data_IF_321230015190
#
_entry.id   IF_321230015190
#
_cell.length_a   1.000
_cell.length_b   1.000
_cell.length_c   1.000
_cell.angle_alpha   90.00
_cell.angle_beta   90.00
_cell.angle_gamma   90.00
#
_symmetry.space_group_name_H-M   'P 1'
#
loop_
_entity.id
_entity.type
_entity.pdbx_description
1 polymer ?
#
# COMPACT_ATOMS: atom_id res chain seq x y z
N UNK A 1 4.15 2.01 2.91
CA UNK A 1 3.39 0.86 1.84
C UNK A 1 3.59 -0.36 3.27
N UNK A 2 2.19 -1.23 2.91
CA UNK A 2 1.85 -2.65 3.56
C UNK A 2 2.47 -3.40 3.39
N UNK A 3 2.35 -4.18 2.34
CA UNK A 3 3.74 -5.75 1.99
C UNK A 3 4.26 -5.50 0.60
N UNK A 4 5.14 -6.20 -0.36
CA UNK A 4 6.03 -5.91 -1.36
C UNK A 4 5.80 -7.50 -1.29
N UNK A 5 5.62 -7.31 -2.92
CA UNK A 5 6.01 -8.62 -3.42
C UNK A 5 7.12 -8.23 -4.54
N UNK A 6 7.81 -9.15 -4.46
CA UNK A 6 9.11 -9.27 -4.94
C UNK A 6 9.80 -10.08 -5.81
N UNK A 7 9.92 -10.06 -7.27
CA UNK A 7 10.54 -11.28 -8.42
C UNK A 7 11.63 -12.12 -7.60
N UNK A 8 11.59 -13.42 -7.66
CA UNK A 8 12.92 -14.44 -7.75
C UNK A 8 14.36 -13.47 -8.01
N UNK A 9 14.16 -13.66 -8.94
CA UNK A 9 15.72 -12.53 -9.80
C UNK A 9 16.57 -11.82 -9.17
N UNK A 10 15.60 -10.91 -8.32
CA UNK A 10 16.01 -9.38 -7.50
C UNK A 10 15.75 -9.16 -6.24
N UNK A 11 15.46 -10.49 -5.65
CA UNK A 11 15.14 -10.42 -4.51
C UNK A 11 15.82 -10.45 -3.29
N UNK A 12 17.11 -10.98 -3.17
CA UNK A 12 17.98 -11.21 -2.23
C UNK A 12 18.42 -9.93 -2.35
N UNK A 13 18.85 -8.88 -3.39
CA UNK A 13 19.71 -7.92 -3.96
C UNK A 13 18.69 -6.70 -3.19
N UNK A 14 17.30 -7.05 -3.28
CA UNK A 14 16.18 -5.62 -3.13
C UNK A 14 16.13 -6.11 -1.51
N UNK A 15 16.13 -7.20 -0.44
CA UNK A 15 16.82 -7.02 0.90
C UNK A 15 17.90 -6.84 1.45
N UNK A 16 19.01 -6.82 0.50
CA UNK A 16 20.31 -6.09 0.82
C UNK A 16 20.35 -4.68 0.76
N UNK A 17 19.48 -4.01 -0.41
CA UNK A 17 19.04 -2.85 -0.71
C UNK A 17 18.58 -1.77 0.84
N UNK A 18 17.40 -2.28 1.25
CA UNK A 18 16.47 -2.09 2.56
C UNK A 18 17.76 -1.59 3.62
N UNK A 19 18.48 -2.66 3.70
CA UNK A 19 19.62 -2.80 5.10
C UNK A 19 20.01 -1.89 4.68
N UNK A 20 21.02 -1.08 3.50
CA UNK A 20 21.97 0.08 3.11
C UNK A 20 21.17 1.02 2.91
N UNK A 21 19.82 1.20 3.03
CA UNK A 21 18.81 2.06 3.08
C UNK A 21 18.28 2.57 4.86
N UNK A 22 19.09 2.08 5.55
CA UNK A 22 19.23 1.93 7.46
C UNK A 22 17.51 1.17 7.38
N UNK A 23 17.24 0.16 6.77
CA UNK A 23 15.98 -0.53 7.57
C UNK A 23 16.56 -1.50 8.24
N UNK A 24 15.65 -2.27 9.24
CA UNK A 24 16.65 -3.44 9.96
C UNK A 24 15.65 -4.85 9.87
N UNK A 25 16.79 -6.03 9.06
CA UNK A 25 16.19 -6.86 8.98
C UNK A 25 15.43 -7.96 10.05
N UNK A 26 14.07 -8.29 10.35
CA UNK A 26 14.28 -9.34 10.98
C UNK A 26 14.27 -10.73 10.46
N UNK A 27 14.70 -11.56 10.93
CA UNK A 27 14.71 -13.35 10.78
C UNK A 27 13.71 -13.77 11.41
N UNK A 28 13.01 -15.27 10.72
CA UNK A 28 12.20 -15.76 11.21
C UNK A 28 11.30 -16.12 12.23
N UNK A 29 12.28 -15.84 13.21
CA UNK A 29 11.59 -16.34 14.80
C UNK A 29 11.61 -14.67 15.36
N UNK A 30 11.99 -13.99 14.86
CA UNK A 30 11.65 -12.52 15.36
C UNK A 30 10.76 -12.21 14.89
N UNK A 31 10.11 -12.33 13.44
CA UNK A 31 8.97 -12.00 12.97
C UNK A 31 7.83 -12.97 13.51
N UNK A 32 8.09 -14.16 14.21
CA UNK A 32 7.35 -14.72 14.65
C UNK A 32 6.87 -14.29 15.96
N UNK A 33 7.62 -13.92 16.51
CA UNK A 33 7.74 -13.26 17.75
C UNK A 33 6.82 -11.81 17.71
N UNK A 34 7.38 -10.83 16.97
CA UNK A 34 6.24 -10.01 16.50
C UNK A 34 5.12 -10.25 15.98
N UNK A 35 4.86 -11.22 14.99
CA UNK A 35 3.36 -11.66 14.83
C UNK A 35 2.73 -11.86 15.48
N UNK A 36 2.76 -12.35 16.95
CA UNK A 36 1.88 -12.91 18.08
C UNK A 36 1.74 -11.77 19.17
N UNK A 37 2.69 -10.96 18.76
CA UNK A 37 2.65 -9.45 19.73
C UNK A 37 1.75 -8.71 19.09
N UNK A 38 1.78 -8.51 17.79
CA UNK A 38 0.98 -7.42 17.35
C UNK A 38 0.08 -7.84 16.23
N UNK A 39 -0.41 -9.13 16.17
CA UNK A 39 -1.70 -9.31 15.61
C UNK A 39 -2.05 -10.03 16.31
N UNK A 40 -3.62 -10.04 16.63
CA UNK A 40 -4.62 -10.60 17.21
C UNK A 40 -5.96 -10.66 16.44
N UNK A 41 -7.06 -12.04 17.18
CA UNK A 41 -7.85 -12.67 16.17
C UNK A 41 -9.37 -11.25 17.02
N UNK A 42 -10.07 -10.80 16.53
CA UNK A 42 -11.41 -10.64 17.24
C UNK A 42 -12.61 -11.42 15.94
N UNK A 43 -13.92 -10.86 16.48
CA UNK A 43 -14.90 -11.72 16.35
C UNK A 43 -15.45 -13.43 16.47
N UNK A 44 -16.09 -13.87 15.89
CA UNK A 44 -16.46 -15.12 16.58
C UNK A 44 -17.62 -15.98 15.10
N UNK A 45 -17.48 -17.37 15.34
CA UNK A 45 -17.81 -17.99 14.15
C UNK A 45 -17.16 -17.63 13.00
N UNK A 46 -18.30 -17.63 11.69
CA UNK A 46 -17.74 -17.03 10.71
C UNK A 46 -17.51 -15.44 10.04
N UNK A 47 -17.33 -14.83 11.16
CA UNK A 47 -17.01 -13.03 11.59
C UNK A 47 -15.39 -13.53 12.12
N UNK A 48 -14.97 -14.35 12.57
CA UNK A 48 -14.02 -14.75 13.30
C UNK A 48 -12.39 -14.02 11.93
N UNK A 49 -11.68 -12.92 12.47
CA UNK A 49 -10.70 -12.32 11.73
C UNK A 49 -9.26 -11.65 12.17
N UNK A 50 -8.14 -11.52 11.70
CA UNK A 50 -7.23 -11.06 12.32
C UNK A 50 -7.15 -9.45 12.15
N UNK A 51 -6.21 -9.04 13.16
CA UNK A 51 -6.60 -7.49 12.52
C UNK A 51 -5.02 -7.09 14.26
N UNK A 52 -5.06 -5.77 13.37
CA UNK A 52 -3.70 -5.16 14.20
C UNK A 52 -3.99 -4.98 16.03
N UNK A 53 -3.05 -5.55 16.61
CA UNK A 53 -3.45 -4.60 18.22
C UNK A 53 -3.09 -3.20 18.44
N UNK A 54 -4.08 -3.12 18.75
CA UNK A 54 -3.94 -1.02 18.96
C UNK A 54 -2.56 -0.44 19.25
N UNK A 55 -2.20 -1.02 20.59
CA UNK A 55 -0.94 -0.52 21.05
C UNK A 55 0.38 -0.07 20.08
N UNK A 56 0.56 -0.90 18.97
CA UNK A 56 1.80 -1.03 18.04
C UNK A 56 1.51 -0.03 17.12
N UNK A 57 -0.36 0.13 16.46
CA UNK A 57 -0.60 1.09 15.33
C UNK A 57 0.20 2.83 15.20
N UNK A 58 0.48 3.05 14.25
CA UNK A 58 1.50 4.13 14.27
C UNK A 58 2.61 4.46 15.85
N UNK A 59 3.02 3.02 16.12
CA UNK A 59 4.88 3.22 16.73
C UNK A 59 5.36 3.06 16.03
N UNK A 60 6.89 3.47 16.26
CA UNK A 60 8.19 3.83 15.99
C UNK A 60 8.37 1.90 16.02
N UNK A 61 9.39 1.72 14.85
CA UNK A 61 9.92 1.00 14.67
C UNK A 61 11.18 0.31 15.71
N UNK A 62 11.26 1.16 16.36
CA UNK A 62 12.14 0.48 17.93
C UNK A 62 10.70 -0.13 18.88
N UNK A 63 9.63 0.36 18.80
CA UNK A 63 8.73 -0.48 19.77
C UNK A 63 8.34 -1.57 19.11
N UNK A 64 8.05 -1.67 17.65
CA UNK A 64 8.03 -3.33 16.94
C UNK A 64 8.94 -4.16 17.29
N UNK A 65 10.34 -3.31 17.65
CA UNK A 65 11.64 -4.49 17.41
C UNK A 65 11.54 -5.10 18.68
N UNK A 66 11.47 -4.47 19.69
CA UNK A 66 11.21 -4.67 21.27
C UNK A 66 10.41 -5.96 21.38
N UNK A 67 9.25 -5.55 20.71
CA UNK A 67 8.30 -6.78 20.75
C UNK A 67 9.15 -8.03 20.13
N UNK A 68 10.16 -8.21 18.91
CA UNK A 68 10.46 -8.83 18.31
C UNK A 68 11.67 -9.30 19.21
N UNK A 69 12.04 -9.27 20.28
CA UNK A 69 13.14 -9.31 21.17
C UNK A 69 14.50 -8.67 20.81
N UNK A 70 14.13 -7.22 20.19
CA UNK A 70 15.16 -6.59 19.65
C UNK A 70 15.77 -5.42 20.33
N UNK A 71 16.68 -4.93 20.73
CA UNK A 71 17.21 -3.34 21.11
C UNK A 71 17.37 -2.46 19.95
N UNK A 72 16.81 -1.96 19.03
CA UNK A 72 17.37 -1.00 18.09
C UNK A 72 17.32 0.60 18.87
N UNK A 73 18.55 1.45 18.01
CA UNK A 73 18.46 2.96 18.13
C UNK A 73 16.86 3.83 17.66
N UNK A 74 16.49 4.97 17.81
CA UNK A 74 15.62 4.97 17.51
C UNK A 74 15.52 5.85 16.39
N UNK A 75 16.50 6.16 15.39
CA UNK A 75 16.50 6.36 14.27
C UNK A 75 16.54 5.78 13.31
N UNK A 76 16.18 4.11 13.56
CA UNK A 76 15.88 3.13 12.50
C UNK A 76 13.78 3.39 12.62
N UNK A 77 13.82 3.98 11.16
CA UNK A 77 12.46 4.06 10.83
C UNK A 77 11.81 2.87 10.61
N UNK A 78 12.56 1.51 9.89
CA UNK A 78 11.23 0.35 9.36
C UNK A 78 11.83 -0.67 9.90
N UNK A 79 10.94 -1.81 9.83
CA UNK A 79 11.58 -2.96 10.03
C UNK A 79 10.90 -3.48 8.69
N UNK A 80 12.26 -4.97 8.20
CA UNK A 80 11.44 -5.68 7.22
C UNK A 80 11.56 -7.03 6.98
N UNK A 81 11.32 -7.86 6.40
CA UNK A 81 11.56 -9.69 6.43
C UNK A 81 11.40 -10.60 5.79
N UNK A 82 11.54 -11.44 5.06
CA UNK A 82 11.22 -12.45 3.86
C UNK A 82 10.04 -13.47 4.98
N UNK A 83 8.83 -13.01 5.09
CA UNK A 83 7.34 -14.07 4.91
C UNK A 83 7.15 -15.17 3.74
N UNK A 84 6.06 -15.48 3.81
CA UNK A 84 4.91 -16.06 3.05
C UNK A 84 3.80 -15.61 2.64
N UNK A 85 2.99 -15.58 1.86
CA UNK A 85 1.48 -15.26 1.83
C UNK A 85 0.51 -15.37 2.78
N UNK A 86 0.66 -16.39 3.58
CA UNK A 86 -0.27 -17.13 4.80
C UNK A 86 0.98 -15.82 6.14
N UNK A 87 1.65 -15.42 6.00
CA UNK A 87 2.39 -14.61 7.17
C UNK A 87 0.63 -13.35 7.52
N UNK A 88 0.19 -13.49 8.66
CA UNK A 88 -0.66 -12.57 9.36
C UNK A 88 -0.64 -10.68 8.53
N UNK A 89 0.82 -10.78 8.78
CA UNK A 89 1.16 -9.08 7.73
C UNK A 89 0.84 -8.82 6.50
N UNK A 90 0.51 -9.89 5.48
CA UNK A 90 0.41 -9.25 4.18
C UNK A 90 -1.00 -9.45 4.46
N UNK A 91 -2.32 -10.17 4.38
CA UNK A 91 -3.49 -9.98 4.32
C UNK A 91 -3.75 -9.17 5.22
N UNK A 92 -3.47 -8.33 6.46
CA UNK A 92 -4.45 -7.35 7.89
C UNK A 92 -3.01 -6.42 7.34
N UNK A 93 -3.82 -5.14 7.24
CA UNK A 93 -3.54 -3.60 7.59
C UNK A 93 -2.85 -2.90 8.58
N UNK A 94 -2.25 -3.32 8.73
CA UNK A 94 -1.49 -2.43 10.07
C UNK A 94 -1.40 -1.75 10.87
N UNK A 95 -0.95 -1.01 9.74
CA UNK A 95 -0.68 0.71 9.53
C UNK A 95 0.50 0.83 10.81
N UNK A 96 1.65 0.10 10.57
CA UNK A 96 3.26 -0.42 11.70
C UNK A 96 3.77 0.20 10.61
N UNK A 97 5.52 0.47 11.14
CA UNK A 97 6.68 0.08 10.53
C UNK A 97 7.20 -0.80 10.24
N UNK A 98 6.53 -2.10 9.93
CA UNK A 98 6.86 -3.84 9.57
C UNK A 98 6.45 -3.98 8.25
N UNK A 99 7.51 -3.94 7.17
CA UNK A 99 7.16 -4.63 6.19
C UNK A 99 7.92 -5.76 5.57
N UNK A 100 6.49 -6.76 5.16
CA UNK A 100 7.00 -8.14 4.72
C UNK A 100 6.88 -7.91 3.40
N UNK A 101 8.06 -8.74 2.67
CA UNK A 101 8.50 -9.75 1.57
C UNK A 101 8.24 -10.58 1.70
N UNK A 102 7.33 -11.12 0.78
CA UNK A 102 7.06 -11.83 -0.35
C UNK A 102 7.87 -12.81 -1.58
N UNK A 103 8.23 -13.61 -1.84
CA UNK A 103 9.07 -13.86 -2.67
C UNK A 103 7.88 -14.30 -4.21
N UNK A 104 8.21 -14.25 -5.11
CA UNK A 104 7.66 -14.17 -5.93
C UNK A 104 8.22 -15.15 -7.47
N UNK A 105 7.66 -16.10 -7.73
CA UNK A 105 8.58 -16.69 -8.92
C UNK A 105 8.99 -15.90 -10.27
N UNK A 106 8.07 -14.86 -10.74
CA UNK A 106 8.13 -13.85 -11.74
C UNK A 106 6.91 -13.00 -11.45
N UNK A 107 7.25 -12.06 -12.74
CA UNK A 107 5.99 -10.71 -12.86
C UNK A 107 4.84 -11.47 -12.72
N UNK A 108 4.16 -12.45 -13.20
CA UNK A 108 2.81 -11.99 -13.65
C UNK A 108 2.01 -12.92 -12.16
N UNK A 109 3.52 -14.01 -11.31
CA UNK A 109 2.83 -14.25 -10.03
C UNK A 109 2.59 -12.83 -8.54
N UNK A 110 3.97 -12.40 -9.35
CA UNK A 110 4.01 -11.14 -8.16
C UNK A 110 2.48 -10.03 -8.85
N UNK A 111 2.04 -9.88 -9.51
CA UNK A 111 1.07 -9.11 -10.09
C UNK A 111 -0.50 -10.25 -9.71
N UNK A 112 -0.31 -11.48 -9.79
CA UNK A 112 -0.94 -12.39 -8.96
C UNK A 112 -1.62 -11.83 -7.50
N UNK A 113 -0.90 -12.18 -6.92
CA UNK A 113 -0.26 -12.09 -5.69
C UNK A 113 -0.90 -10.65 -5.23
N UNK A 114 -0.12 -9.30 -5.82
CA UNK A 114 -0.61 -7.96 -5.36
C UNK A 114 -2.40 -7.99 -5.84
N UNK A 115 -2.72 -8.49 -6.43
CA UNK A 115 -4.37 -8.23 -6.95
C UNK A 115 -5.15 -9.05 -5.45
N UNK A 116 -4.72 -10.29 -5.34
CA UNK A 116 -5.50 -11.20 -3.85
C UNK A 116 -4.87 -10.24 -3.26
N UNK A 117 -3.80 -9.82 -2.92
CA UNK A 117 -3.43 -9.07 -1.46
C UNK A 117 -4.47 -7.55 -1.30
N UNK A 118 -4.74 -7.40 -2.63
CA UNK A 118 -5.48 -5.54 -2.62
C UNK A 118 -7.27 -6.12 -1.65
N UNK A 119 -7.41 -7.27 -1.80
CA UNK A 119 -8.96 -7.42 -1.64
C UNK A 119 -10.08 -6.73 -2.23
N UNK A 120 -9.82 -6.53 -3.36
CA UNK A 120 -10.62 -6.14 -4.27
C UNK A 120 -11.21 -4.88 -3.52
N UNK A 121 -10.27 -3.89 -2.42
CA UNK A 121 -10.65 -2.49 -2.18
C UNK A 121 -10.55 -1.53 -3.25
N UNK A 122 -9.43 -1.80 -4.29
CA UNK A 122 -9.30 -0.46 -5.58
C UNK A 122 -8.79 0.33 -5.16
N UNK A 123 -8.22 0.74 -3.53
CA UNK A 123 -7.61 1.82 -3.10
C UNK A 123 -6.03 2.47 -3.96
N UNK A 124 -5.23 1.58 -3.56
CA UNK A 124 -4.13 1.79 -4.15
C UNK A 124 -2.59 0.69 -4.02
N UNK A 125 -2.17 1.10 -5.36
CA UNK A 125 -0.80 -0.34 -5.48
C UNK A 125 0.30 0.96 -6.04
N UNK A 126 1.17 0.28 -5.94
CA UNK A 126 2.60 0.74 -6.49
C UNK A 126 3.47 -0.85 -7.27
N UNK A 127 4.25 -0.41 -8.37
CA UNK A 127 4.84 -1.02 -9.23
C UNK A 127 6.28 -0.34 -9.53
N UNK A 128 7.31 -0.47 -9.41
CA UNK A 128 8.92 -0.72 -9.20
C UNK A 128 9.35 -1.68 -10.70
N UNK A 129 9.69 -0.95 -11.56
CA UNK A 129 9.65 -1.77 -12.77
C UNK A 129 10.38 -0.57 -14.35
N UNK A 130 11.69 -1.24 -14.69
CA UNK A 130 11.56 -0.29 -16.18
C UNK A 130 10.88 -0.88 -17.55
N UNK A 131 10.09 -1.94 -17.48
CA UNK A 131 9.44 -2.29 -18.43
C UNK A 131 7.62 -1.92 -18.54
N UNK A 132 7.65 -1.29 -19.19
CA UNK A 132 6.58 -0.50 -19.61
C UNK A 132 5.05 -1.74 -19.63
N UNK A 133 5.42 -2.71 -20.53
CA UNK A 133 4.73 -4.24 -20.29
C UNK A 133 4.02 -4.20 -18.74
N UNK A 134 5.01 -4.33 -18.15
CA UNK A 134 4.96 -5.10 -16.77
C UNK A 134 4.03 -4.20 -16.31
N UNK A 135 4.31 -2.71 -16.09
CA UNK A 135 3.57 -1.93 -15.35
C UNK A 135 1.93 -1.34 -16.13
N UNK A 136 1.88 -1.86 -17.56
CA UNK A 136 0.61 -2.05 -17.84
C UNK A 136 -0.05 -2.85 -18.09
N UNK A 137 0.12 -4.05 -17.34
CA UNK A 137 -0.29 -5.14 -16.75
C UNK A 137 -0.85 -5.13 -15.70
N UNK A 138 0.50 -4.83 -14.69
CA UNK A 138 -0.45 -4.90 -13.33
C UNK A 138 -1.57 -3.77 -12.72
N UNK A 139 -1.26 -2.45 -13.81
CA UNK A 139 -2.05 -1.35 -13.83
C UNK A 139 -3.73 -2.00 -13.98
N UNK A 140 -3.87 -2.63 -15.19
CA UNK A 140 -5.07 -3.08 -15.93
C UNK A 140 -5.26 -4.09 -14.88
N UNK A 141 -4.94 -4.88 -14.27
CA UNK A 141 -5.11 -6.34 -13.42
C UNK A 141 -5.78 -5.95 -11.43
N UNK A 142 -4.88 -4.74 -11.51
CA UNK A 142 -5.11 -3.86 -9.77
C UNK A 142 -6.36 -3.10 -9.82
N UNK A 143 -6.64 -2.51 -11.20
CA UNK A 143 -7.92 -1.70 -10.98
C UNK A 143 -8.07 -0.37 -9.77
N UNK A 144 -6.99 0.00 -9.11
CA UNK A 144 -6.63 0.96 -7.95
C UNK A 144 -7.40 2.48 -8.14
N UNK A 145 -7.55 3.22 -7.46
CA UNK A 145 -8.01 4.06 -7.94
C UNK A 145 -6.71 5.03 -8.02
N UNK A 146 -5.52 4.63 -7.00
CA UNK A 146 -4.04 5.55 -6.90
C UNK A 146 -3.20 4.21 -7.61
N UNK A 147 -2.47 4.34 -8.76
CA UNK A 147 -1.60 3.62 -9.38
C UNK A 147 0.10 4.44 -9.62
N UNK A 148 0.94 4.27 -8.31
CA UNK A 148 2.37 4.67 -8.86
C UNK A 148 2.91 3.90 -9.08
N UNK A 149 3.97 4.54 -10.05
CA UNK A 149 5.28 3.45 -10.56
C UNK A 149 6.25 4.37 -10.51
N UNK A 150 6.92 3.65 -9.90
CA UNK A 150 8.63 3.84 -9.68
C UNK A 150 8.91 5.20 -8.65
N UNK A 151 8.21 5.45 -7.70
CA UNK A 151 7.79 6.06 -7.06
C UNK A 151 7.96 5.76 -5.02
N UNK A 152 7.60 6.82 -4.42
CA UNK A 152 7.04 6.12 -3.32
C UNK A 152 5.32 6.35 -3.23
N UNK A 153 4.62 5.81 -2.50
CA UNK A 153 3.30 5.68 -2.38
C UNK A 153 2.51 7.32 -2.25
N UNK A 154 3.20 8.02 -1.69
CA UNK A 154 2.85 9.59 -1.06
C UNK A 154 3.00 10.46 -2.61
N UNK A 155 3.91 10.03 -3.89
CA UNK A 155 3.69 10.29 -4.73
C UNK A 155 2.31 10.17 -5.43
N UNK A 156 1.34 9.36 -5.28
CA UNK A 156 -0.24 9.33 -5.89
C UNK A 156 -0.99 10.78 -5.47
N UNK A 157 -0.58 11.85 -4.49
CA UNK A 157 -1.10 12.54 -3.73
C UNK A 157 -0.47 13.80 -4.02
N UNK A 158 0.52 13.78 -5.04
CA UNK A 158 1.12 15.81 -5.54
C UNK A 158 2.76 15.77 -4.33
N UNK A 159 3.19 14.46 -3.24
CA UNK A 159 4.17 15.00 -2.88
C UNK A 159 5.51 14.05 -3.67
N UNK A 160 5.74 14.85 -4.52
CA UNK A 160 6.87 14.44 -5.58
C UNK A 160 6.46 13.48 -6.79
N UNK A 161 4.96 13.49 -7.23
CA UNK A 161 4.36 13.16 -8.41
C UNK A 161 3.80 14.37 -8.66
N UNK A 162 3.27 14.39 -9.79
CA UNK A 162 2.22 15.16 -10.49
C UNK A 162 0.98 15.08 -10.04
N UNK A 163 -0.09 16.71 -9.92
CA UNK A 163 -1.10 15.94 -9.32
C UNK A 163 -1.46 17.35 -8.40
N UNK A 164 -2.65 17.12 -7.93
CA UNK A 164 -3.00 17.68 -6.85
C UNK A 164 -2.93 16.92 -5.20
N UNK A 165 -3.05 17.55 -4.22
CA UNK A 165 -3.10 16.74 -3.01
C UNK A 165 -4.49 16.60 -2.55
N UNK A 166 -4.88 15.65 -1.72
CA UNK A 166 -5.95 15.42 -0.88
C UNK A 166 -5.88 13.95 -0.04
N UNK A 167 -6.40 14.45 1.15
CA UNK A 167 -6.51 13.08 2.70
C UNK A 167 -8.05 12.80 2.68
N UNK A 168 -8.60 12.82 1.28
CA UNK A 168 -10.18 11.95 1.39
C UNK A 168 -9.62 11.22 -0.36
N UNK A 169 -9.79 10.13 -0.03
CA UNK A 169 -9.84 9.69 -1.51
C UNK A 169 -11.05 8.27 -1.46
N UNK A 170 -12.05 8.78 -2.72
CA UNK A 170 -13.29 7.83 -2.75
C UNK A 170 -13.07 6.79 -3.30
N UNK A 171 -12.95 5.90 -2.50
CA UNK A 171 -13.07 4.72 -3.35
C UNK A 171 -14.70 4.18 -3.55
N UNK A 172 -15.34 3.40 -3.00
CA UNK A 172 -16.94 3.01 -3.16
C UNK A 172 -18.00 3.54 -4.38
N UNK A 173 -17.61 4.92 -3.93
CA UNK A 173 -18.35 6.14 -4.71
C UNK A 173 -17.73 6.23 -5.85
N UNK A 174 -16.50 6.21 -6.46
CA UNK A 174 -15.82 6.71 -7.56
C UNK A 174 -14.64 7.92 -7.55
N UNK A 175 -15.21 8.96 -6.96
CA UNK A 175 -15.46 10.29 -7.06
C UNK A 175 -13.25 10.47 -7.50
N UNK A 176 -12.78 9.55 -6.77
CA UNK A 176 -11.07 9.28 -7.06
C UNK A 176 -10.67 10.26 -5.54
N UNK A 177 -9.39 10.76 -5.90
CA UNK A 177 -8.90 12.00 -5.20
C UNK A 177 -9.52 13.29 -5.43
N UNK A 178 -10.37 13.08 -3.96
CA UNK A 178 -11.61 14.61 -3.63
C UNK A 178 -10.94 15.72 -4.36
N UNK A 179 -11.86 16.92 -4.48
CA UNK A 179 -11.46 18.26 -4.80
C UNK A 179 -12.28 18.76 -4.31
N UNK A 180 -12.29 20.40 -4.02
CA UNK A 180 -13.38 21.24 -4.12
C UNK A 180 -14.71 21.01 -5.16
N UNK A 181 -14.32 20.77 -6.29
CA UNK A 181 -15.18 20.03 -6.96
C UNK A 181 -16.22 19.63 -6.81
N UNK A 182 -15.70 17.98 -6.04
CA UNK A 182 -16.20 16.77 -5.58
C UNK A 182 -17.79 17.11 -4.34
N UNK A 183 -17.36 18.11 -3.88
CA UNK A 183 -18.46 18.59 -2.95
C UNK A 183 -19.50 19.96 -3.42
N UNK A 184 -19.70 19.87 -4.90
CA UNK A 184 -20.34 20.81 -5.33
C UNK A 184 -21.79 20.43 -6.08
N UNK A 185 -22.88 21.15 -6.56
CA UNK A 185 -23.44 20.32 -7.25
C UNK A 185 -23.60 21.04 -8.28
N UNK A 186 -23.60 20.18 -9.77
CA UNK A 186 -23.81 20.92 -11.36
C UNK A 186 -24.67 21.52 -11.42
N UNK A 187 -24.92 22.61 -11.89
CA UNK A 187 -26.24 22.83 -12.39
C UNK A 187 -25.94 23.73 -13.84
N UNK A 188 -27.17 22.71 -14.69
CA UNK A 188 -27.02 23.26 -16.10
C UNK A 188 -28.28 24.44 -16.29
N UNK A 189 -27.88 25.56 -17.07
CA UNK A 189 -29.51 26.48 -16.97
C UNK A 189 -28.62 26.86 -18.73
N UNK A 190 -30.12 26.59 -19.13
CA UNK A 190 -29.88 26.89 -20.89
C UNK A 190 -30.66 28.20 -21.15
N UNK A 191 -30.20 29.18 -22.01
CA UNK A 191 -30.64 30.35 -22.51
C UNK A 191 -31.26 30.31 -23.99
N UNK A 192 -32.57 29.54 -23.82
CA UNK A 192 -33.19 29.16 -25.01
C UNK A 192 -33.61 30.67 -26.28
N UNK A 193 -33.01 30.84 -27.12
CA UNK A 193 -33.36 32.23 -27.87
C UNK A 193 -33.02 33.71 -27.94
N UNK A 194 -32.37 33.03 -26.98
CA UNK A 194 -31.53 34.62 -26.54
C UNK A 194 -29.57 34.34 -25.85
N UNK A 195 -29.40 34.76 -26.41
CA UNK A 195 -27.63 35.33 -25.55
C UNK A 195 -26.96 34.53 -26.73
N UNK A 196 -27.18 34.54 -28.28
CA UNK A 196 -26.35 34.14 -29.31
C UNK A 196 -25.77 35.31 -29.45
N UNK A 197 -24.11 35.52 -29.41
CA UNK A 197 -23.88 36.69 -29.80
C UNK A 197 -22.99 36.87 -30.68
N UNK A 198 -23.06 35.82 -31.51
CA UNK A 198 -22.07 36.14 -32.73
C UNK A 198 -23.34 35.37 -33.80
N UNK A 199 -24.63 35.84 -34.16
CA UNK A 199 -25.50 36.00 -35.43
C UNK A 199 -25.27 34.71 -36.06
N UNK A 200 -26.56 34.88 -37.03
CA UNK A 200 -26.67 33.36 -37.91
C UNK A 200 -25.63 33.29 -38.84
#
# INVERSE_FOLDING_TARGET
EKQVFVVEEVFDAMLAAMERAGAVRLNARQIEALTRAAITTVGEGEHRHEVPVKEFIGQDAAVLARAAGLELPTNVELLFGETDESNPFVPVEQMMPFLPFVRARDIDHAIEMAVRSEHGFKHTAVIHSNNVTHMTKMGKAVETTIFVKNGPSLAGLGLGGEGYGSFSIAGPTGEGITTPLTFTRERRCTMVDNLRILGK
#
